data_IF_401605089222
#
_entry.id   IF_401605089222
#
_cell.length_a   1.000
_cell.length_b   1.000
_cell.length_c   1.000
_cell.angle_alpha   90.00
_cell.angle_beta   90.00
_cell.angle_gamma   90.00
#
_symmetry.space_group_name_H-M   'P 1'
#
loop_
_entity.id
_entity.type
_entity.pdbx_description
1 polymer ?
#
# COMPACT_ATOMS: atom_id res chain seq x y z
N UNK A 1 -10.78 -2.99 2.83
CA UNK A 1 -10.69 -2.70 1.21
C UNK A 1 -10.07 -3.43 0.95
N UNK A 2 -8.42 -3.84 1.62
CA UNK A 2 -7.68 -4.89 1.10
C UNK A 2 -8.00 -6.56 0.83
N UNK A 3 -9.22 -6.96 1.87
CA UNK A 3 -9.34 -8.31 2.05
C UNK A 3 -10.30 -8.40 0.88
N UNK A 4 -11.42 -7.54 0.46
CA UNK A 4 -11.62 -7.32 -0.85
C UNK A 4 -11.32 -7.18 -2.28
N UNK A 5 -9.87 -7.08 -2.30
CA UNK A 5 -9.28 -6.71 -3.41
C UNK A 5 -8.56 -8.35 -3.49
N UNK A 6 -7.91 -8.62 -2.20
CA UNK A 6 -7.77 -10.00 -2.71
C UNK A 6 -8.50 -11.13 -2.86
N UNK A 7 -9.89 -10.87 -2.18
CA UNK A 7 -11.00 -11.78 -3.15
C UNK A 7 -11.25 -11.72 -4.98
N UNK A 8 -10.73 -10.79 -5.25
CA UNK A 8 -10.74 -10.09 -6.80
C UNK A 8 -9.39 -10.81 -7.11
N UNK A 9 -8.60 -11.54 -6.70
CA UNK A 9 -7.26 -12.05 -7.52
C UNK A 9 -5.90 -11.00 -7.46
N UNK A 10 -6.37 -9.57 -6.88
CA UNK A 10 -5.55 -8.84 -6.73
C UNK A 10 -4.49 -8.86 -5.77
N UNK A 11 -3.29 -8.65 -6.15
CA UNK A 11 -1.69 -8.92 -5.66
C UNK A 11 -1.80 -7.53 -4.79
N UNK A 12 -1.88 -7.60 -3.54
CA UNK A 12 -2.51 -6.36 -2.77
C UNK A 12 -2.15 -6.42 -1.25
N UNK A 13 -2.00 -5.22 -0.68
CA UNK A 13 -1.51 -5.51 1.04
C UNK A 13 -1.96 -3.76 1.69
N UNK A 14 -2.67 -4.11 3.08
CA UNK A 14 -3.03 -3.11 3.82
C UNK A 14 -1.65 -2.53 4.19
N UNK A 15 -1.54 -1.09 4.35
CA UNK A 15 -0.45 -0.71 5.05
C UNK A 15 -0.69 0.38 6.09
N UNK A 16 -0.78 0.43 7.34
CA UNK A 16 -1.41 1.29 8.14
C UNK A 16 -0.75 1.29 9.74
N UNK A 17 -0.60 2.04 10.39
CA UNK A 17 -0.29 2.53 11.68
C UNK A 17 -0.14 1.39 12.65
N UNK A 18 -1.31 0.65 12.79
CA UNK A 18 -1.68 -0.72 13.47
C UNK A 18 -1.40 -1.86 13.10
N UNK A 19 -0.05 -1.94 11.90
CA UNK A 19 0.73 -3.20 11.72
C UNK A 19 1.93 -2.90 12.33
N UNK A 20 2.84 -3.95 12.47
CA UNK A 20 3.92 -3.96 13.33
C UNK A 20 4.85 -3.47 12.61
N UNK A 21 6.30 -3.31 12.78
CA UNK A 21 7.41 -2.82 11.48
C UNK A 21 7.89 -2.95 10.85
N UNK A 22 7.78 -4.52 11.34
CA UNK A 22 8.42 -5.60 10.11
C UNK A 22 7.61 -5.62 9.39
N UNK A 23 6.19 -6.00 9.79
CA UNK A 23 5.35 -6.00 8.30
C UNK A 23 5.03 -5.17 7.44
N UNK A 24 5.09 -3.89 8.34
CA UNK A 24 5.32 -2.59 7.46
C UNK A 24 6.22 -1.97 6.16
N UNK A 25 7.56 -2.88 6.99
CA UNK A 25 9.15 -2.90 5.96
C UNK A 25 8.68 -4.17 4.81
N UNK A 26 8.43 -5.52 5.41
CA UNK A 26 8.14 -6.10 4.21
C UNK A 26 6.98 -5.88 3.53
N UNK A 27 5.63 -5.11 3.54
CA UNK A 27 5.01 -5.09 2.94
C UNK A 27 5.64 -3.80 1.65
N UNK A 28 6.49 -2.84 2.27
CA UNK A 28 6.64 -1.31 1.22
C UNK A 28 8.10 -2.37 0.25
N UNK A 29 8.80 -3.46 1.42
CA UNK A 29 9.56 -4.05 -0.11
C UNK A 29 9.22 -4.71 -1.17
N UNK A 30 8.01 -5.53 -0.69
CA UNK A 30 7.22 -6.31 -1.87
C UNK A 30 6.84 -5.58 -3.00
N UNK A 31 6.36 -4.50 -2.18
CA UNK A 31 5.76 -3.24 -3.25
C UNK A 31 6.54 -2.48 -4.19
N UNK A 32 7.72 -2.11 -3.83
CA UNK A 32 8.88 -1.96 -4.49
C UNK A 32 9.62 -2.45 -5.54
N UNK A 33 9.64 -3.82 -5.02
CA UNK A 33 10.05 -5.19 -5.67
C UNK A 33 9.52 -5.30 -6.95
N UNK A 34 7.64 -4.72 -6.87
CA UNK A 34 6.89 -5.22 -7.77
C UNK A 34 6.04 -6.69 -7.57
N UNK A 35 6.53 -7.41 -6.14
CA UNK A 35 5.74 -8.40 -5.76
C UNK A 35 4.23 -8.06 -5.55
N UNK A 36 3.66 -7.07 -5.18
CA UNK A 36 2.51 -6.45 -4.86
C UNK A 36 2.05 -5.16 -5.88
N UNK A 37 0.93 -5.25 -6.57
CA UNK A 37 0.39 -4.97 -7.68
C UNK A 37 0.23 -2.97 -7.26
N UNK A 38 -0.53 -3.48 -5.91
CA UNK A 38 -1.66 -2.52 -5.37
C UNK A 38 -0.83 -2.21 -3.64
N UNK A 39 -0.80 -1.16 -3.17
CA UNK A 39 -0.66 -0.81 -1.65
C UNK A 39 -2.65 -0.09 -1.32
N UNK A 40 -3.11 -0.88 0.04
CA UNK A 40 -4.08 0.45 0.05
C UNK A 40 -3.18 0.72 1.63
N UNK A 41 -3.58 1.88 1.94
CA UNK A 41 -2.35 3.10 2.78
C UNK A 41 -4.11 3.69 3.15
N UNK A 42 -3.39 4.42 4.51
CA UNK A 42 -3.50 5.65 5.25
C UNK A 42 -2.52 6.32 5.08
N UNK A 43 -2.68 7.67 5.26
CA UNK A 43 -1.62 8.81 5.35
C UNK A 43 -0.37 8.38 5.80
N UNK A 44 0.04 7.47 7.09
CA UNK A 44 1.54 6.40 7.37
C UNK A 44 2.04 5.82 6.59
N UNK A 45 1.82 6.18 5.07
CA UNK A 45 2.41 5.39 3.85
C UNK A 45 2.95 7.05 3.37
N UNK A 46 4.40 6.77 2.78
CA UNK A 46 4.58 7.85 2.05
C UNK A 46 6.20 8.46 2.62
N UNK A 47 6.53 8.40 3.66
CA UNK A 47 7.62 8.99 3.94
C UNK A 47 9.04 7.70 3.72
N UNK A 48 9.58 7.89 2.83
CA UNK A 48 10.48 6.72 2.07
C UNK A 48 10.15 5.59 1.07
N UNK A 49 9.14 5.91 0.53
CA UNK A 49 8.86 5.12 -0.51
C UNK A 49 8.97 5.71 -1.97
N UNK A 50 10.20 5.11 -2.92
CA UNK A 50 10.79 5.43 -3.66
C UNK A 50 10.68 4.24 -4.66
N UNK A 51 9.40 4.24 -5.81
CA UNK A 51 8.93 3.44 -6.45
C UNK A 51 8.66 4.22 -7.87
N UNK A 52 10.15 3.94 -8.73
CA UNK A 52 9.68 5.30 -9.83
C UNK A 52 8.42 5.03 -10.99
N UNK A 53 8.20 3.74 -10.91
CA UNK A 53 6.50 3.43 -11.84
C UNK A 53 5.37 3.17 -11.30
N UNK A 54 5.28 4.34 -10.18
CA UNK A 54 3.71 4.34 -9.76
C UNK A 54 2.93 5.15 -11.44
N UNK A 55 2.39 4.08 -11.52
CA UNK A 55 1.22 4.76 -12.41
C UNK A 55 -0.52 5.01 -11.85
N UNK A 56 -0.63 4.79 -11.16
CA UNK A 56 -1.64 5.30 -10.14
C UNK A 56 -1.87 5.50 -8.85
N UNK A 57 -2.23 6.17 -8.59
CA UNK A 57 -2.72 6.50 -6.99
C UNK A 57 -4.69 6.75 -6.91
N UNK A 58 -5.05 6.17 -5.93
CA UNK A 58 -6.57 6.68 -5.76
C UNK A 58 -6.91 7.08 -4.59
N UNK A 59 -7.42 8.20 -4.13
CA UNK A 59 -8.16 8.76 -3.27
C UNK A 59 -9.30 8.16 -2.88
N UNK A 60 -9.44 6.94 -1.63
CA UNK A 60 -10.72 6.13 -1.06
C UNK A 60 -11.63 7.79 -0.35
N UNK A 61 -11.02 8.47 0.30
CA UNK A 61 -11.64 9.65 0.71
C UNK A 61 -11.12 10.85 0.57
N UNK A 62 -11.70 11.89 0.71
CA UNK A 62 -11.68 13.49 -0.28
C UNK A 62 -10.04 13.40 1.13
N UNK A 63 -8.99 14.08 0.71
CA UNK A 63 -8.16 14.55 1.62
C UNK A 63 -8.27 15.83 2.53
N UNK A 64 -8.06 15.43 3.59
CA UNK A 64 -8.25 16.67 4.66
C UNK A 64 -7.19 17.86 4.63
N UNK A 65 -6.93 18.75 4.33
CA UNK A 65 -6.27 19.92 4.21
C UNK A 65 -5.84 20.14 5.58
#
# INVERSE_FOLDING_TARGET
ISERLLQLGLSVASYHAGKDALDRQFIQQQFIEGSLDWIVATNSFGMGVNKQDVRQVIHFSIPSN
#
